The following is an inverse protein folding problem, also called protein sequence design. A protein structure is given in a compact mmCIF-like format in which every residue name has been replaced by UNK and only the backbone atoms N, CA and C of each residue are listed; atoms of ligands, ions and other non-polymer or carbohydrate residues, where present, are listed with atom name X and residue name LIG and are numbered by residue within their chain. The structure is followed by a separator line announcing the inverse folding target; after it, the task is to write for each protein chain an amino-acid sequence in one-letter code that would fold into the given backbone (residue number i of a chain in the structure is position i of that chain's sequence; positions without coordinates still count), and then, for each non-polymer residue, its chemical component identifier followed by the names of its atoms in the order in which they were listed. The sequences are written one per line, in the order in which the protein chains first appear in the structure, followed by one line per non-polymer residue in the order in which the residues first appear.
data_IF_045447478782
#
_entry.id   IF_045447478782
#
_cell.length_a   1.000
_cell.length_b   1.000
_cell.length_c   1.000
_cell.angle_alpha   90.00
_cell.angle_beta   90.00
_cell.angle_gamma   90.00
#
_symmetry.space_group_name_H-M   'P 1'
#
loop_
_entity.id
_entity.type
_entity.pdbx_description
1 polymer ?
#
# COMPACT_ATOMS: atom_id res chain seq x y z
N UNK A 1 -11.47 15.83 3.79
CA UNK A 1 -12.46 14.12 3.98
C UNK A 1 -12.09 13.53 2.25
N UNK A 2 -12.83 14.20 1.59
CA UNK A 2 -13.13 14.09 -0.06
C UNK A 2 -11.50 13.77 -0.65
N UNK A 3 -10.77 14.46 -0.84
CA UNK A 3 -9.52 14.74 -1.12
C UNK A 3 -8.70 13.87 -0.42
N UNK A 4 -8.62 13.48 0.73
CA UNK A 4 -7.72 12.35 1.18
C UNK A 4 -8.59 10.83 0.58
N UNK A 5 -9.71 10.38 0.66
CA UNK A 5 -10.00 9.55 -0.18
C UNK A 5 -9.62 9.06 -1.50
N UNK A 6 -10.05 10.54 -2.20
CA UNK A 6 -9.11 10.09 -3.53
C UNK A 6 -7.79 10.58 -3.78
N UNK A 7 -7.00 10.74 -2.90
CA UNK A 7 -5.77 10.36 -3.11
C UNK A 7 -5.41 8.60 -2.38
N UNK A 8 -6.32 8.56 -1.36
CA UNK A 8 -6.03 6.72 -1.01
C UNK A 8 -6.58 6.11 -2.12
N UNK A 9 -7.03 6.72 -2.87
CA UNK A 9 -7.87 5.56 -4.01
C UNK A 9 -6.88 5.33 -5.16
N UNK A 10 -6.12 6.95 -5.24
CA UNK A 10 -5.31 7.03 -7.07
C UNK A 10 -3.96 6.24 -6.04
N UNK A 11 -3.43 5.71 -4.99
CA UNK A 11 -2.42 5.85 -4.78
C UNK A 11 -2.87 3.78 -4.87
N UNK A 12 -3.51 3.67 -4.54
CA UNK A 12 -3.90 2.44 -4.37
C UNK A 12 -4.73 1.73 -5.78
N UNK A 13 -4.89 2.10 -6.63
CA UNK A 13 -5.32 2.19 -8.24
C UNK A 13 -3.73 1.90 -9.02
N UNK A 14 -2.90 3.19 -8.56
CA UNK A 14 -1.34 2.34 -8.63
C UNK A 14 -1.18 1.14 -8.45
N UNK A 15 -0.94 1.21 -7.48
CA UNK A 15 -0.36 0.16 -6.44
C UNK A 15 -0.42 -1.16 -6.88
N UNK A 16 -1.84 -1.59 -7.89
CA UNK A 16 -2.12 -2.40 -7.83
C UNK A 16 -2.05 -2.86 -9.64
N UNK A 17 -2.23 -1.55 -10.33
CA UNK A 17 -1.87 -1.74 -11.93
C UNK A 17 -0.46 -2.07 -11.80
N UNK A 18 0.57 -1.67 -10.98
CA UNK A 18 1.87 -2.40 -10.93
C UNK A 18 2.38 -3.26 -10.48
N UNK A 19 1.61 -4.35 -9.87
CA UNK A 19 1.73 -5.18 -9.11
C UNK A 19 1.74 -6.46 -10.66
N UNK A 20 1.18 -6.07 -11.32
CA UNK A 20 1.53 -7.11 -13.22
C UNK A 20 2.81 -6.79 -13.46
N UNK A 21 3.63 -5.59 -13.67
CA UNK A 21 4.82 -5.27 -14.08
C UNK A 21 5.76 -5.11 -13.16
N UNK A 22 5.79 -5.53 -11.73
CA UNK A 22 6.99 -5.53 -10.63
C UNK A 22 6.86 -7.24 -10.17
N UNK A 23 8.05 -7.54 -9.61
CA UNK A 23 8.44 -8.99 -8.81
C UNK A 23 7.31 -9.13 -7.73
N UNK A 24 7.39 -10.07 -7.19
CA UNK A 24 6.23 -10.22 -6.35
C UNK A 24 7.15 -10.25 -5.17
N UNK A 25 7.87 -10.51 -4.98
CA UNK A 25 8.89 -9.94 -3.94
C UNK A 25 9.51 -8.60 -4.14
N UNK A 26 9.34 -7.97 -3.02
CA UNK A 26 9.86 -6.25 -2.62
C UNK A 26 11.89 -6.78 -3.06
N UNK A 27 12.57 -5.63 -3.77
CA UNK A 27 13.76 -5.98 -3.38
C UNK A 27 14.20 -5.28 -2.44
N UNK A 28 16.20 -5.67 -2.17
CA UNK A 28 16.50 -5.63 -0.98
C UNK A 28 16.60 -3.84 -0.78
N UNK A 29 16.22 -3.06 -1.47
CA UNK A 29 16.65 -1.50 -1.67
C UNK A 29 14.87 -0.94 -0.97
N UNK A 30 13.38 -1.41 -1.50
CA UNK A 30 12.51 -1.35 -0.60
C UNK A 30 12.33 -1.62 0.61
N UNK A 31 12.95 -2.61 0.80
CA UNK A 31 12.96 -2.89 2.28
C UNK A 31 13.76 -2.45 3.36
N UNK A 32 14.73 -2.22 3.02
CA UNK A 32 15.64 -0.99 3.91
C UNK A 32 15.46 0.03 3.60
N UNK A 33 14.86 0.70 3.11
CA UNK A 33 13.77 2.18 3.10
C UNK A 33 12.96 1.94 4.19
N UNK A 34 12.26 0.66 4.82
CA UNK A 34 11.38 1.15 6.21
C UNK A 34 12.51 1.51 7.28
N UNK A 35 13.36 1.40 7.33
CA UNK A 35 14.07 2.10 8.54
C UNK A 35 13.91 3.48 8.71
N UNK A 36 12.85 3.87 7.50
CA UNK A 36 12.64 5.70 8.35
C UNK A 36 11.28 5.43 8.93
N UNK A 37 10.83 4.17 9.27
CA UNK A 37 9.43 3.93 9.61
C UNK A 37 9.92 3.79 11.46
N UNK A 38 11.14 2.97 11.53
CA UNK A 38 11.52 2.78 13.05
C UNK A 38 11.51 4.49 13.83
N UNK A 39 11.16 5.30 13.97
CA UNK A 39 11.39 6.55 14.87
C UNK A 39 10.37 6.47 16.05
N UNK A 40 10.71 7.42 17.17
CA UNK A 40 9.31 7.35 17.84
C UNK A 40 8.09 8.25 17.13
N UNK A 41 7.05 7.56 17.82
CA UNK A 41 6.14 8.11 17.48
C UNK A 41 5.63 9.74 17.99
N UNK A 42 5.05 10.53 16.53
CA UNK A 42 5.24 12.10 16.65
C UNK A 42 4.30 12.40 18.43
N UNK A 43 4.75 13.15 19.18
CA UNK A 43 4.23 14.02 20.22
C UNK A 43 3.05 14.90 19.31
N UNK A 44 2.80 15.03 18.57
CA UNK A 44 1.94 15.95 17.51
C UNK A 44 1.19 15.44 16.71
N UNK A 45 0.00 15.85 16.30
CA UNK A 45 -0.52 15.84 15.31
C UNK A 45 0.05 16.13 13.40
N UNK A 46 0.17 15.03 12.94
CA UNK A 46 0.41 15.68 11.63
C UNK A 46 -0.44 15.79 10.10
N UNK A 47 -0.18 16.24 8.87
CA UNK A 47 -1.53 16.32 7.99
C UNK A 47 -1.09 14.76 7.65
N UNK A 48 -2.45 14.29 7.83
CA UNK A 48 -2.94 13.25 7.01
C UNK A 48 -2.76 12.75 5.65
N UNK A 49 -2.00 13.60 4.74
CA UNK A 49 -1.76 13.61 3.46
C UNK A 49 -0.77 12.97 3.71
N UNK A 50 0.62 13.79 4.07
CA UNK A 50 2.14 13.58 4.39
C UNK A 50 1.78 12.17 4.87
N UNK A 51 0.92 11.34 5.70
CA UNK A 51 0.60 9.91 6.49
C UNK A 51 0.96 9.08 5.24
N UNK A 52 -0.43 9.38 4.13
CA UNK A 52 -1.05 8.46 3.05
C UNK A 52 0.80 8.42 2.32
N UNK A 53 0.87 9.72 1.83
CA UNK A 53 2.20 9.51 0.62
C UNK A 53 3.20 8.50 1.68
N UNK A 54 3.84 8.89 3.23
CA UNK A 54 4.72 8.54 3.60
C UNK A 54 4.43 6.87 3.51
N UNK A 55 3.19 5.86 3.94
CA UNK A 55 2.68 4.59 3.71
C UNK A 55 2.86 4.47 2.28
N UNK A 56 2.34 4.87 1.19
CA UNK A 56 2.69 4.71 -0.25
C UNK A 56 4.28 4.45 -1.00
N UNK A 57 4.86 5.50 -0.23
CA UNK A 57 6.22 5.65 -0.85
C UNK A 57 7.34 4.73 -0.41
N UNK A 58 7.07 4.20 1.32
CA UNK A 58 7.79 3.56 2.15
C UNK A 58 7.09 2.44 1.86
N UNK A 59 5.85 2.07 1.92
CA UNK A 59 5.61 0.64 2.41
C UNK A 59 5.18 -0.17 0.98
N UNK A 60 4.13 0.40 0.23
CA UNK A 60 3.66 -0.23 -1.07
C UNK A 60 5.06 -0.53 -2.21
N UNK A 61 6.67 0.02 -2.05
CA UNK A 61 7.55 -1.30 -3.10
C UNK A 61 7.51 -2.23 -2.38
N UNK A 62 8.10 -2.20 -0.83
CA UNK A 62 8.62 -3.05 0.33
C UNK A 62 7.47 -4.03 0.79
N UNK A 63 5.97 -4.04 -0.02
CA UNK A 63 5.42 -5.21 0.26
C UNK A 63 5.54 -6.40 -1.06
N UNK A 64 4.87 -7.44 -0.40
CA UNK A 64 4.36 -8.44 -1.29
C UNK A 64 3.70 -8.42 -2.08
N UNK A 65 3.76 -8.62 -3.66
CA UNK A 65 2.77 -8.30 -4.53
C UNK A 65 1.58 -9.89 -4.56
N UNK A 66 1.02 -9.85 -3.76
CA UNK A 66 0.32 -11.01 -2.95
C UNK A 66 -1.26 -11.16 -3.50
N UNK A 67 -1.64 -9.96 -4.22
CA UNK A 67 -2.81 -9.52 -4.58
C UNK A 67 -3.02 -9.21 -6.59
N UNK A 68 -1.47 -9.72 -6.60
CA UNK A 68 -1.20 -10.06 -7.87
C UNK A 68 -2.04 -11.48 -8.40
N UNK A 69 -1.70 -11.62 -9.66
CA UNK A 69 -1.79 -13.37 -10.34
C UNK A 69 -0.57 -14.17 -9.81
N UNK A 70 0.92 -13.90 -9.34
CA UNK A 70 1.78 -14.91 -9.36
C UNK A 70 2.34 -14.83 -8.16
N UNK A 71 1.83 -14.73 -7.18
CA UNK A 71 2.12 -15.15 -5.63
C UNK A 71 0.72 -16.61 -5.37
N UNK A 72 1.88 -17.47 -4.78
CA UNK A 72 1.59 -18.66 -4.46
C UNK A 72 2.17 -19.29 -3.36
N UNK A 73 1.85 -18.19 -2.33
CA UNK A 73 2.37 -18.79 -1.02
C UNK A 73 1.46 -18.50 -0.05
N UNK A 74 1.51 -19.08 1.29
CA UNK A 74 0.79 -19.47 1.96
C UNK A 74 -0.76 -19.78 1.86
N UNK A 75 -1.64 -19.19 2.99
CA UNK A 75 -2.95 -19.07 2.89
C UNK A 75 -3.40 -17.91 2.60
N UNK A 76 -3.09 -17.18 1.53
CA UNK A 76 -3.63 -15.29 1.67
C UNK A 76 -4.80 -15.69 -0.03
N UNK A 77 -5.55 -15.20 0.87
CA UNK A 77 -6.70 -15.25 0.25
C UNK A 77 -6.79 -13.91 -1.22
N UNK A 78 -7.16 -14.26 -2.76
CA UNK A 78 -6.85 -12.63 -3.35
C UNK A 78 -8.21 -12.00 -3.50
N UNK A 79 -7.97 -10.56 -3.41
CA UNK A 79 -9.78 -10.04 -3.61
C UNK A 79 -10.22 -10.04 -4.72
N UNK A 80 -11.87 -10.01 -4.97
CA UNK A 80 -12.02 -9.92 -6.11
C UNK A 80 -12.06 -8.24 -6.07
N UNK A 81 -12.21 -7.15 -7.39
CA UNK A 81 -12.19 -6.23 -7.40
C UNK A 81 -13.02 -5.35 -6.85
N UNK A 82 -14.79 -5.57 -6.93
CA UNK A 82 -15.71 -5.31 -6.25
C UNK A 82 -15.59 -5.38 -4.57
N UNK A 83 -15.02 -6.30 -4.45
CA UNK A 83 -14.95 -6.41 -2.76
C UNK A 83 -14.12 -5.29 -2.14
N UNK A 84 -12.70 -5.02 -2.85
CA UNK A 84 -12.19 -3.87 -2.18
C UNK A 84 -12.96 -2.41 -2.65
N UNK A 85 -13.71 -2.65 -3.64
CA UNK A 85 -14.51 -1.50 -3.98
C UNK A 85 -15.58 -0.90 -3.18
N UNK A 86 -16.35 -2.54 -2.08
CA UNK A 86 -17.37 -1.91 -1.78
C UNK A 86 -16.49 -2.15 0.27
N UNK A 87 -15.27 -2.46 0.15
CA UNK A 87 -14.67 -1.86 1.39
C UNK A 87 -14.27 -0.26 1.29
N UNK A 88 -14.25 -0.15 0.37
CA UNK A 88 -13.73 1.69 0.15
C UNK A 88 -15.32 2.70 0.31
N UNK A 89 -16.68 1.80 0.42
CA UNK A 89 -17.67 2.23 0.35
C UNK A 89 -18.11 2.04 1.95
N UNK A 90 -17.80 1.37 3.15
CA UNK A 90 -18.03 0.86 3.92
C UNK A 90 -17.38 1.89 4.93
N UNK A 91 -16.12 1.90 4.72
CA UNK A 91 -15.21 2.93 5.44
C UNK A 91 -14.09 2.11 5.89
#
# INVERSE_FOLDING_TARGET
MRKLLEDAAQRAIRYLEELDSRSVAPDAVAIAGLDQLDGDMPDKTGDPVDTLRMLDELCSPATMGNAGRRFYGFVIGGSLPVTLAANWLAG
#
